data_IF_704118715009
#
_entry.id   IF_704118715009
#
_cell.length_a   1.000
_cell.length_b   1.000
_cell.length_c   1.000
_cell.angle_alpha   90.00
_cell.angle_beta   90.00
_cell.angle_gamma   90.00
#
_symmetry.space_group_name_H-M   'P 1'
#
loop_
_entity.id
_entity.type
_entity.pdbx_description
1 polymer ?
#
# COMPACT_ATOMS: atom_id res chain seq x y z
N UNK A 1 8.48 8.24 1.76
CA UNK A 1 8.00 8.70 0.99
C UNK A 1 6.94 9.60 2.48
N UNK A 2 6.45 10.95 1.93
CA UNK A 2 5.90 11.60 3.03
C UNK A 2 4.14 11.77 2.07
N UNK A 3 2.82 12.66 2.90
CA UNK A 3 1.83 12.69 2.91
C UNK A 3 2.02 13.43 1.25
N UNK A 4 2.71 14.30 1.18
CA UNK A 4 3.00 15.42 -0.12
C UNK A 4 3.21 14.48 -1.52
N UNK A 5 4.03 13.47 -1.12
CA UNK A 5 4.06 12.53 -2.45
C UNK A 5 3.38 11.59 -2.52
N UNK A 6 1.78 11.76 -2.29
CA UNK A 6 0.63 11.07 -2.61
C UNK A 6 0.00 11.25 -3.83
N UNK A 7 0.74 12.77 -4.35
CA UNK A 7 -0.42 13.23 -5.33
C UNK A 7 0.55 12.63 -6.73
N UNK A 8 1.93 12.49 -6.69
CA UNK A 8 3.06 11.65 -8.01
C UNK A 8 2.56 10.29 -7.17
N UNK A 9 2.36 9.58 -6.39
CA UNK A 9 1.91 8.50 -6.50
C UNK A 9 0.43 7.67 -7.11
N UNK A 10 -0.52 8.89 -7.29
CA UNK A 10 -1.75 9.05 -7.57
C UNK A 10 -1.34 8.58 -9.17
N UNK A 11 -0.37 10.19 -9.80
CA UNK A 11 0.08 9.94 -11.23
C UNK A 11 0.67 8.98 -11.61
N UNK A 12 1.46 8.11 -10.84
CA UNK A 12 1.93 7.12 -11.03
C UNK A 12 1.27 5.92 -11.80
N UNK A 13 0.18 5.55 -10.62
CA UNK A 13 -0.78 4.54 -10.60
C UNK A 13 -1.37 4.64 -11.80
N UNK A 14 -2.03 5.78 -12.17
CA UNK A 14 -2.90 6.39 -13.65
C UNK A 14 -1.90 6.18 -14.57
N UNK A 15 -1.01 6.67 -14.75
CA UNK A 15 -0.16 6.20 -15.81
C UNK A 15 0.76 5.15 -16.31
N UNK A 16 0.88 4.28 -15.15
CA UNK A 16 2.18 3.63 -15.28
C UNK A 16 1.44 2.14 -15.03
N UNK A 17 2.03 0.92 -15.34
CA UNK A 17 2.03 -0.62 -14.83
C UNK A 17 2.08 -0.93 -13.81
N UNK A 18 1.37 -1.31 -12.50
CA UNK A 18 1.91 -1.72 -11.54
C UNK A 18 2.31 -3.22 -11.46
N UNK A 19 3.63 -3.70 -10.83
CA UNK A 19 4.40 -4.71 -11.03
C UNK A 19 3.88 -5.52 -9.48
N UNK A 20 3.92 -6.51 -9.38
CA UNK A 20 3.69 -7.75 -7.98
C UNK A 20 4.22 -8.31 -8.11
N UNK A 21 4.96 -8.52 -6.61
CA UNK A 21 5.40 -9.68 -6.36
C UNK A 21 5.14 -10.48 -6.42
N UNK A 22 5.39 -12.12 -6.29
CA UNK A 22 4.91 -13.52 -6.50
C UNK A 22 4.13 -13.21 -4.98
N UNK A 23 4.74 -12.96 -4.06
CA UNK A 23 3.66 -12.77 -2.60
C UNK A 23 3.28 -12.29 -2.66
N UNK A 24 2.98 -10.80 -2.95
CA UNK A 24 1.47 -9.85 -3.48
C UNK A 24 0.46 -10.92 -4.21
N UNK A 25 0.85 -11.47 -5.57
CA UNK A 25 -0.01 -12.26 -6.34
C UNK A 25 -0.62 -13.53 -5.39
N UNK A 26 -0.21 -14.59 -4.77
CA UNK A 26 -0.18 -15.12 -3.64
C UNK A 26 -0.90 -14.73 -2.90
N UNK A 27 -1.57 -13.59 -2.26
CA UNK A 27 -1.93 -12.89 -1.21
C UNK A 27 -3.16 -12.17 -1.82
N UNK A 28 -3.02 -11.95 -3.12
CA UNK A 28 -4.19 -11.40 -3.93
C UNK A 28 -5.33 -12.31 -4.13
N UNK A 29 -5.05 -13.77 -4.50
CA UNK A 29 -5.57 -14.57 -4.78
C UNK A 29 -6.63 -14.95 -3.74
N UNK A 30 -5.47 -15.23 -2.77
CA UNK A 30 -6.42 -15.98 -1.50
C UNK A 30 -7.27 -15.23 -1.08
N UNK A 31 -7.04 -14.12 -1.19
CA UNK A 31 -7.95 -13.05 -0.51
C UNK A 31 -9.06 -12.21 -1.18
N UNK A 32 -9.40 -12.91 -2.62
CA UNK A 32 -9.49 -12.59 -3.46
C UNK A 32 -9.77 -11.00 -4.03
N UNK A 33 -8.82 -10.22 -3.67
CA UNK A 33 -8.50 -9.04 -4.26
C UNK A 33 -7.48 -9.08 -5.50
N UNK A 34 -8.82 -8.27 -6.85
CA UNK A 34 -8.24 -8.05 -7.98
C UNK A 34 -7.17 -7.09 -7.92
N UNK A 35 -6.68 -7.28 -9.37
CA UNK A 35 -5.80 -6.19 -9.97
C UNK A 35 -6.41 -4.59 -10.03
N UNK A 36 -7.56 -4.52 -10.41
CA UNK A 36 -8.48 -3.53 -10.62
C UNK A 36 -8.63 -2.87 -9.41
N UNK A 37 -9.28 -3.38 -8.08
CA UNK A 37 -9.48 -3.41 -7.12
C UNK A 37 -7.73 -2.40 -6.51
N UNK A 38 -6.71 -3.02 -6.61
CA UNK A 38 -5.48 -2.20 -6.33
C UNK A 38 -5.12 -1.34 -6.74
N UNK A 39 -5.11 -1.15 -7.99
CA UNK A 39 -5.08 0.22 -8.91
C UNK A 39 -6.25 0.98 -8.64
N UNK A 40 -7.36 1.03 -8.83
CA UNK A 40 -8.30 1.79 -7.92
C UNK A 40 -8.16 2.45 -6.75
N UNK A 41 -7.43 1.43 -5.77
CA UNK A 41 -7.22 2.08 -4.13
C UNK A 41 -5.73 3.28 -4.78
N UNK A 42 -5.23 2.93 -5.55
CA UNK A 42 -3.77 3.63 -5.54
C UNK A 42 -3.87 5.38 -6.57
N UNK A 43 -4.71 4.64 -7.29
CA UNK A 43 -5.39 5.91 -8.31
C UNK A 43 -6.27 6.63 -7.53
N UNK A 44 -6.74 6.50 -6.53
CA UNK A 44 -7.34 7.51 -5.60
C UNK A 44 -7.35 8.34 -5.07
N UNK A 45 -8.24 9.58 -4.96
CA UNK A 45 -7.67 10.70 -4.64
C UNK A 45 -7.95 10.99 -3.22
N UNK A 46 -8.01 10.19 -2.20
CA UNK A 46 -9.19 9.59 -1.19
C UNK A 46 -8.11 8.84 -0.17
N UNK A 47 -6.63 7.92 -1.17
CA UNK A 47 -5.95 7.74 -0.41
C UNK A 47 -5.44 8.32 0.58
N UNK A 48 -4.55 7.52 1.62
CA UNK A 48 -3.95 7.79 2.69
C UNK A 48 -2.40 6.90 3.07
N UNK A 49 -1.62 7.71 2.88
CA UNK A 49 -0.25 7.32 3.62
C UNK A 49 -0.41 6.57 4.78
N UNK A 50 -0.54 5.64 5.70
CA UNK A 50 -0.86 4.77 6.67
C UNK A 50 0.68 4.91 7.51
N UNK A 51 1.74 4.15 6.79
CA UNK A 51 2.62 4.52 7.36
C UNK A 51 4.06 4.30 6.34
N UNK A 52 5.33 4.52 6.91
CA UNK A 52 6.34 3.99 5.97
C UNK A 52 7.12 3.22 6.86
N UNK A 53 7.93 2.14 6.08
CA UNK A 53 8.80 1.30 6.96
C UNK A 53 9.90 1.18 6.30
N UNK A 54 11.03 1.77 7.11
CA UNK A 54 12.31 1.71 6.85
C UNK A 54 12.94 0.71 6.54
N UNK A 55 14.21 0.52 5.94
CA UNK A 55 14.67 -1.16 5.56
C UNK A 55 15.04 -1.76 6.94
N UNK A 56 14.90 -3.10 6.62
CA UNK A 56 15.28 -3.91 8.18
C UNK A 56 15.90 -5.17 8.06
N UNK A 57 16.70 -5.73 9.05
CA UNK A 57 17.40 -6.88 8.95
C UNK A 57 16.71 -7.67 9.88
N UNK A 58 15.43 -6.89 10.68
CA UNK A 58 15.13 -8.05 11.66
C UNK A 58 15.02 -9.10 11.12
N UNK A 59 14.87 -10.13 11.69
CA UNK A 59 14.75 -11.85 10.99
C UNK A 59 13.02 -11.53 10.92
N UNK A 60 12.97 -12.48 10.18
CA UNK A 60 11.09 -12.10 9.65
C UNK A 60 10.63 -11.65 9.06
N UNK A 61 11.42 -9.73 8.97
CA UNK A 61 11.16 -8.61 7.96
C UNK A 61 11.93 -7.79 7.59
N UNK A 62 12.59 -8.65 7.24
CA UNK A 62 13.95 -8.23 6.17
C UNK A 62 13.23 -7.51 5.12
N UNK A 63 14.33 -6.85 4.76
CA UNK A 63 14.29 -5.80 3.22
C UNK A 63 14.60 -4.71 3.37
N UNK A 64 15.47 -4.68 2.25
CA UNK A 64 16.07 -3.48 1.32
C UNK A 64 15.92 -1.82 1.34
N UNK A 65 14.46 -1.95 0.74
CA UNK A 65 13.73 -1.08 0.18
C UNK A 65 13.00 -0.28 1.30
N UNK A 66 12.75 1.04 1.19
CA UNK A 66 11.54 1.56 2.03
C UNK A 66 10.51 1.21 1.51
N UNK A 67 9.57 0.74 2.45
CA UNK A 67 7.84 0.52 1.99
C UNK A 67 6.95 1.21 2.55
N UNK A 68 5.90 1.42 1.80
CA UNK A 68 4.76 2.13 2.08
C UNK A 68 3.49 1.59 2.15
N UNK A 69 3.07 2.08 3.20
CA UNK A 69 1.37 1.45 3.15
C UNK A 69 0.03 2.43 3.00
N UNK A 70 -0.36 1.91 1.81
CA UNK A 70 -1.44 2.74 1.70
C UNK A 70 -2.89 2.04 1.27
N UNK A 71 -3.77 2.79 2.16
CA UNK A 71 -5.20 2.80 1.93
C UNK A 71 -5.90 4.08 2.09
N UNK A 72 -7.46 3.33 1.65
CA UNK A 72 -8.25 4.24 1.02
C UNK A 72 -9.74 3.84 2.08
N UNK A 73 -9.83 5.30 3.02
CA UNK A 73 -11.20 5.11 3.76
C UNK A 73 -12.73 4.74 3.28
N UNK A 74 -12.51 5.10 1.81
CA UNK A 74 -14.49 4.68 1.29
C UNK A 74 -13.78 3.41 0.39
N UNK A 75 -13.51 2.75 0.35
CA UNK A 75 -13.11 1.65 -0.83
C UNK A 75 -13.45 0.42 0.76
N UNK A 76 -14.75 -0.20 0.65
CA UNK A 76 -15.64 -1.25 1.51
C UNK A 76 -14.95 -2.28 1.96
N UNK A 77 -13.94 -2.95 1.25
CA UNK A 77 -13.14 -3.59 1.40
C UNK A 77 -12.10 -3.03 2.41
N UNK A 78 -11.73 -2.24 2.92
CA UNK A 78 -10.86 -1.75 3.70
C UNK A 78 -9.27 -2.49 3.61
N UNK A 79 -8.53 -2.18 2.42
CA UNK A 79 -7.65 -3.09 2.16
C UNK A 79 -5.81 -1.95 2.34
N UNK A 80 -4.93 -2.65 2.88
CA UNK A 80 -3.39 -2.07 3.07
C UNK A 80 -2.69 -2.68 1.70
N UNK A 81 -2.44 -1.63 1.08
CA UNK A 81 -1.29 -2.35 -0.04
C UNK A 81 -0.09 -1.57 0.07
N UNK A 82 0.84 -2.64 1.13
CA UNK A 82 2.32 -2.40 0.43
C UNK A 82 3.14 -2.44 -0.29
N UNK A 83 3.80 -1.07 -0.67
CA UNK A 83 4.56 -1.13 -1.89
C UNK A 83 6.09 -0.49 -1.98
N UNK A 84 6.36 -0.53 -2.85
CA UNK A 84 7.95 0.47 -2.91
C UNK A 84 7.74 0.88 -4.50
N UNK A 85 8.14 2.00 -4.10
CA UNK A 85 8.81 2.81 -5.75
C UNK A 85 10.12 2.95 -5.87
N UNK A 86 10.19 1.84 -6.96
CA UNK A 86 11.46 1.98 -8.14
C UNK A 86 11.77 2.84 -8.77
N UNK A 87 12.82 3.57 -9.17
CA UNK A 87 13.11 4.92 -9.78
C UNK A 87 13.92 4.33 -11.05
N UNK A 88 14.46 2.90 -11.44
CA UNK A 88 15.36 2.54 -12.33
C UNK A 88 14.64 1.24 -13.22
N UNK A 89 14.52 1.54 -14.60
CA UNK A 89 15.21 2.36 -15.37
C UNK A 89 13.96 3.75 -15.55
N UNK A 90 12.77 3.50 -15.15
CA UNK A 90 12.07 3.97 -14.98
C UNK A 90 11.28 3.95 -13.44
N UNK A 91 10.48 5.33 -12.79
CA UNK A 91 9.29 5.14 -11.90
C UNK A 91 8.25 4.33 -12.26
N UNK A 92 8.42 3.17 -10.87
CA UNK A 92 7.30 2.08 -11.09
C UNK A 92 7.03 1.50 -9.60
N UNK A 93 5.70 1.33 -9.51
CA UNK A 93 5.14 0.62 -8.32
C UNK A 93 5.24 -0.63 -8.35
N UNK A 94 5.86 -1.02 -7.18
CA UNK A 94 5.80 -2.07 -6.69
C UNK A 94 5.36 -2.71 -6.02
N UNK A 95 4.29 -3.64 -5.77
CA UNK A 95 3.18 -4.26 -4.93
C UNK A 95 4.23 -5.09 -4.25
N UNK A 96 4.36 -5.18 -3.09
CA UNK A 96 4.72 -6.05 -2.06
C UNK A 96 3.81 -7.19 -1.75
N UNK A 97 3.13 -6.72 -0.97
CA UNK A 97 1.89 -7.57 -0.32
C UNK A 97 0.29 -6.52 -0.63
N UNK A 98 -0.40 -7.28 -0.46
CA UNK A 98 -1.59 -6.66 0.02
C UNK A 98 -2.52 -7.47 1.07
N UNK A 99 -2.83 -6.87 2.20
CA UNK A 99 -3.72 -6.99 3.55
C UNK A 99 -4.83 -6.54 3.74
N UNK A 100 -6.09 -7.31 4.30
CA UNK A 100 -7.29 -6.86 4.61
C UNK A 100 -7.27 -6.10 5.78
N UNK A 101 -7.50 -5.26 6.30
CA UNK A 101 -7.48 -4.34 7.59
C UNK A 101 -8.07 -5.60 8.62
N UNK A 102 -7.34 -5.67 9.48
CA UNK A 102 -7.79 -6.50 10.87
C UNK A 102 -8.20 -5.62 11.93
N UNK A 103 -8.99 -5.59 12.45
CA UNK A 103 -9.66 -4.72 13.88
C UNK A 103 -8.67 -5.30 15.17
N UNK A 104 -7.58 -6.17 15.09
CA UNK A 104 -6.84 -6.60 15.95
C UNK A 104 -5.76 -5.74 16.07
N UNK A 105 -5.00 -5.33 14.81
CA UNK A 105 -3.91 -4.74 14.52
C UNK A 105 -3.93 -3.12 14.24
N UNK A 106 -5.39 -2.78 13.60
CA UNK A 106 -5.43 -1.32 13.60
C UNK A 106 -6.76 -0.74 14.16
N UNK A 107 -6.78 0.64 14.44
CA UNK A 107 -7.49 0.78 15.13
C UNK A 107 -8.04 2.08 13.68
N UNK A 108 -9.44 2.21 14.01
CA UNK A 108 -9.69 2.98 12.49
C UNK A 108 -10.24 4.39 12.88
N UNK A 109 -9.68 5.66 12.80
CA UNK A 109 -9.86 7.08 12.84
C UNK A 109 -10.74 7.84 11.79
N UNK A 110 -12.06 7.94 11.92
CA UNK A 110 -12.83 7.69 11.20
C UNK A 110 -12.88 9.43 10.78
N UNK A 111 -12.42 10.25 9.65
CA UNK A 111 -12.08 11.10 9.40
C UNK A 111 -10.67 12.05 9.45
N UNK A 112 -10.24 10.98 10.24
CA UNK A 112 -8.34 11.36 10.28
C UNK A 112 -7.39 11.16 9.37
N UNK A 113 -6.69 11.84 8.90
CA UNK A 113 -5.24 10.97 7.87
C UNK A 113 -4.22 11.30 9.09
N UNK A 114 -3.96 9.91 9.33
CA UNK A 114 -3.73 8.50 8.37
C UNK A 114 -5.04 8.09 9.52
N UNK A 115 -6.45 7.41 8.50
CA UNK A 115 -7.47 6.93 8.76
C UNK A 115 -7.30 5.32 9.58
N UNK A 116 -5.93 5.31 9.40
CA UNK A 116 -5.84 3.40 10.10
C UNK A 116 -4.53 3.69 10.65
N UNK A 117 -4.51 3.44 12.49
CA UNK A 117 -3.70 3.80 12.91
C UNK A 117 -3.25 2.38 13.59
N UNK A 118 -1.54 1.67 13.70
CA UNK A 118 -1.21 0.46 14.26
C UNK A 118 -0.84 0.48 15.66
N UNK A 119 -1.89 -0.57 15.86
CA UNK A 119 -2.51 -0.96 17.65
C UNK A 119 -0.60 -1.38 18.27
N UNK A 120 -0.62 -0.80 19.12
CA UNK A 120 1.12 -1.23 19.99
C UNK A 120 1.00 -2.28 20.65
#
# INVERSE_FOLDING_TARGET
MVNTDLHDLRCLANNSQISYSSHAVDQMLSRNIGRATVQAVLSSPTNQLIETQSPSTTPGKEHDDERALISDPTFEDAIIIVLVILFYPIPEIRVITVERVMDHKWEKHINENPWLVRKV
#
